data_IF_045654113655
#
_entry.id   IF_045654113655
#
_cell.length_a   1.000
_cell.length_b   1.000
_cell.length_c   1.000
_cell.angle_alpha   90.00
_cell.angle_beta   90.00
_cell.angle_gamma   90.00
#
_symmetry.space_group_name_H-M   'P 1'
#
loop_
_entity.id
_entity.type
_entity.pdbx_description
1 polymer ?
#
# COMPACT_ATOMS: atom_id res chain seq x y z
N UNK A 1 10.95 -54.97 13.02
CA UNK A 1 9.50 -54.49 12.59
C UNK A 1 10.09 -53.65 10.98
N UNK A 2 9.35 -54.29 9.64
CA UNK A 2 10.06 -54.51 8.47
C UNK A 2 9.76 -53.38 8.41
N UNK A 3 10.49 -52.53 7.30
CA UNK A 3 10.57 -51.10 7.02
C UNK A 3 9.24 -50.60 6.11
N UNK A 4 8.90 -51.41 5.15
CA UNK A 4 7.59 -51.60 4.30
C UNK A 4 6.57 -51.28 5.29
N UNK A 5 6.67 -51.71 6.81
CA UNK A 5 5.29 -51.36 7.63
C UNK A 5 5.14 -50.24 8.43
N UNK A 6 6.62 -49.70 8.58
CA UNK A 6 7.04 -48.64 9.24
C UNK A 6 6.18 -47.36 8.53
N UNK A 7 6.60 -47.31 6.64
CA UNK A 7 6.25 -46.74 5.98
C UNK A 7 4.10 -46.81 5.93
N UNK A 8 3.83 -47.94 5.81
CA UNK A 8 2.33 -48.25 5.31
C UNK A 8 1.89 -47.27 6.31
N UNK A 9 2.38 -47.52 7.99
CA UNK A 9 1.88 -46.69 8.96
C UNK A 9 1.71 -44.86 9.24
N UNK A 10 2.65 -44.76 8.51
CA UNK A 10 2.88 -43.54 8.00
C UNK A 10 2.19 -42.87 7.42
N UNK A 11 2.10 -43.03 6.25
CA UNK A 11 1.22 -42.80 5.50
C UNK A 11 -0.67 -43.46 5.98
N UNK A 12 -0.42 -44.38 6.61
CA UNK A 12 -1.95 -43.88 7.21
C UNK A 12 -2.10 -42.97 8.31
N UNK A 13 -1.14 -42.56 8.96
CA UNK A 13 -1.60 -41.51 10.08
C UNK A 13 -1.72 -39.82 9.40
N UNK A 14 -0.91 -39.81 7.92
CA UNK A 14 -1.23 -38.78 7.31
C UNK A 14 -2.75 -38.45 6.13
N UNK A 15 -3.28 -39.79 6.16
CA UNK A 15 -4.58 -39.70 5.40
C UNK A 15 -5.41 -39.62 6.95
N UNK A 16 -5.50 -40.05 8.11
CA UNK A 16 -6.24 -39.51 8.95
C UNK A 16 -6.07 -38.52 9.41
N UNK A 17 -5.24 -37.52 9.43
CA UNK A 17 -4.54 -36.46 10.03
C UNK A 17 -5.20 -35.38 8.77
N UNK A 18 -5.53 -35.85 7.45
CA UNK A 18 -5.91 -35.06 6.80
C UNK A 18 -7.34 -35.15 6.37
N UNK A 19 -8.27 -36.15 6.93
CA UNK A 19 -9.54 -36.43 7.11
C UNK A 19 -9.83 -35.44 8.45
N UNK A 20 -9.51 -35.52 9.72
CA UNK A 20 -9.76 -34.78 10.48
C UNK A 20 -9.82 -33.49 10.84
N UNK A 21 -8.67 -32.72 9.38
CA UNK A 21 -8.54 -31.43 9.12
C UNK A 21 -9.96 -31.19 8.47
N UNK A 22 -9.71 -31.53 7.12
CA UNK A 22 -10.75 -31.34 6.47
C UNK A 22 -12.56 -31.40 7.08
N UNK A 23 -12.48 -32.46 8.01
CA UNK A 23 -13.84 -32.72 8.62
C UNK A 23 -14.21 -31.50 9.94
N UNK A 24 -13.05 -31.07 10.07
CA UNK A 24 -13.10 -29.87 11.08
C UNK A 24 -13.45 -28.58 9.92
N UNK A 25 -13.32 -28.34 9.26
CA UNK A 25 -13.07 -27.37 8.11
C UNK A 25 -14.50 -27.24 7.55
N UNK A 26 -15.28 -28.37 7.40
CA UNK A 26 -16.21 -28.32 6.71
C UNK A 26 -17.71 -28.69 7.31
N UNK A 27 -17.59 -29.44 8.88
CA UNK A 27 -18.52 -30.05 9.47
C UNK A 27 -18.71 -29.39 11.14
N UNK A 28 -17.52 -28.15 11.14
CA UNK A 28 -17.83 -27.38 12.36
C UNK A 28 -18.47 -25.44 11.59
N UNK A 29 -19.32 -26.18 11.08
CA UNK A 29 -20.12 -24.33 10.81
C UNK A 29 -21.10 -24.45 12.12
N UNK A 30 -20.50 -23.27 12.82
CA UNK A 30 -21.02 -23.18 14.28
C UNK A 30 -23.18 -22.68 13.83
N UNK A 31 -23.47 -23.29 14.47
CA UNK A 31 -25.56 -23.20 14.10
C UNK A 31 -25.35 -21.83 14.64
N UNK A 32 -26.23 -20.83 13.94
CA UNK A 32 -26.70 -19.80 13.63
C UNK A 32 -27.98 -20.04 14.93
N UNK A 33 -27.77 -19.26 16.02
CA UNK A 33 -28.50 -19.18 16.74
C UNK A 33 -30.61 -18.60 15.91
N UNK A 34 -31.19 -18.80 16.44
CA UNK A 34 -32.46 -18.44 15.89
C UNK A 34 -32.98 -16.76 16.35
N UNK A 35 -31.95 -16.08 16.95
CA UNK A 35 -32.04 -14.85 17.87
C UNK A 35 -31.57 -13.58 16.70
N UNK A 36 -30.74 -14.12 16.17
CA UNK A 36 -29.79 -12.95 15.28
C UNK A 36 -30.70 -13.44 14.05
N UNK A 37 -30.88 -13.55 13.43
CA UNK A 37 -32.15 -13.47 12.18
C UNK A 37 -33.29 -12.60 12.32
N UNK A 38 -33.46 -11.80 13.22
CA UNK A 38 -34.56 -11.23 13.68
C UNK A 38 -34.28 -9.68 13.84
N UNK A 39 -33.23 -9.39 13.64
CA UNK A 39 -32.07 -8.15 13.82
C UNK A 39 -32.02 -7.60 12.81
N UNK A 40 -31.81 -8.72 11.59
CA UNK A 40 -30.93 -8.54 9.98
C UNK A 40 -32.14 -8.16 9.37
N UNK A 41 -34.10 -8.06 9.71
CA UNK A 41 -34.79 -7.74 8.85
C UNK A 41 -34.90 -6.05 9.21
N UNK A 42 -34.60 -5.71 10.31
CA UNK A 42 -35.26 -4.68 10.43
C UNK A 42 -34.28 -3.48 10.01
N UNK A 43 -32.90 -3.43 10.02
CA UNK A 43 -32.11 -2.75 8.97
C UNK A 43 -32.21 -2.90 7.69
N UNK A 44 -32.66 -3.07 7.35
CA UNK A 44 -33.03 -3.14 5.83
C UNK A 44 -34.37 -3.08 5.03
N UNK A 45 -34.62 -2.29 5.54
CA UNK A 45 -35.89 -1.01 4.80
C UNK A 45 -36.08 0.38 5.06
N UNK A 46 -34.92 0.45 5.31
CA UNK A 46 -34.79 2.23 5.64
C UNK A 46 -33.42 2.98 4.74
N UNK A 47 -33.24 1.77 3.41
CA UNK A 47 -32.15 2.29 1.95
C UNK A 47 -32.89 2.63 1.12
N UNK A 48 -33.29 3.99 0.64
CA UNK A 48 -33.14 4.52 -0.73
C UNK A 48 -33.11 3.68 -1.89
N UNK A 49 -33.96 3.58 -2.71
CA UNK A 49 -33.36 2.72 -4.26
C UNK A 49 -31.55 3.68 -4.27
N UNK A 50 -31.55 5.05 -4.39
CA UNK A 50 -30.51 6.42 -4.22
C UNK A 50 -29.19 5.09 -3.47
N UNK A 51 -29.42 4.83 -2.14
CA UNK A 51 -28.51 4.38 -1.26
C UNK A 51 -28.18 3.31 -1.89
N UNK A 52 -28.92 2.39 -2.12
CA UNK A 52 -28.30 1.02 -3.29
C UNK A 52 -27.64 1.23 -4.61
N UNK A 53 -28.01 2.03 -5.39
CA UNK A 53 -27.31 2.85 -6.50
C UNK A 53 -25.82 3.28 -6.07
N UNK A 54 -25.62 4.05 -5.39
CA UNK A 54 -24.36 4.27 -4.88
C UNK A 54 -23.68 3.17 -3.59
N UNK A 55 -24.06 2.13 -3.06
CA UNK A 55 -23.81 0.90 -2.92
C UNK A 55 -22.84 0.23 -4.34
N UNK A 56 -23.90 -0.04 -4.66
CA UNK A 56 -23.40 -0.54 -6.50
C UNK A 56 -22.24 0.01 -7.30
N UNK A 57 -22.28 1.71 -7.10
CA UNK A 57 -21.13 1.94 -7.42
C UNK A 57 -19.64 2.10 -6.91
N UNK A 58 -20.26 1.82 -5.44
CA UNK A 58 -18.78 1.69 -4.85
C UNK A 58 -18.13 -0.06 -5.19
N UNK A 59 -18.95 -0.91 -5.37
CA UNK A 59 -18.31 -1.76 -6.00
C UNK A 59 -17.96 -1.95 -7.52
N UNK A 60 -17.59 -0.97 -8.33
CA UNK A 60 -16.94 -1.11 -9.33
C UNK A 60 -15.70 -1.39 -9.62
N UNK A 61 -15.04 -2.21 -9.77
CA UNK A 61 -13.90 -1.94 -9.82
C UNK A 61 -13.15 -0.76 -10.41
N UNK A 62 -12.13 -0.40 -9.45
CA UNK A 62 -10.95 0.96 -10.15
C UNK A 62 -10.16 0.55 -11.12
N UNK A 63 -10.63 1.12 -12.14
CA UNK A 63 -9.86 1.10 -13.46
C UNK A 63 -8.47 1.58 -13.18
N UNK A 64 -7.62 0.75 -12.73
CA UNK A 64 -5.93 1.50 -12.54
C UNK A 64 -5.63 2.16 -13.49
N UNK A 65 -5.89 2.19 -14.78
CA UNK A 65 -5.54 2.59 -15.95
C UNK A 65 -5.53 4.22 -16.33
N UNK A 66 -7.19 4.35 -15.24
CA UNK A 66 -7.80 5.91 -15.46
C UNK A 66 -6.58 6.87 -14.87
N UNK A 67 -5.65 7.79 -15.59
CA UNK A 67 -4.67 8.34 -15.56
C UNK A 67 -5.45 9.86 -14.78
N UNK A 68 -6.83 10.20 -14.64
CA UNK A 68 -7.61 11.30 -14.09
C UNK A 68 -7.62 10.79 -12.69
N UNK A 69 -7.48 9.30 -12.27
CA UNK A 69 -7.63 9.07 -10.29
C UNK A 69 -6.10 9.18 -9.64
N UNK A 70 -6.37 10.09 -8.89
CA UNK A 70 -5.30 10.85 -8.33
C UNK A 70 -5.27 9.30 -7.04
N UNK A 71 -4.22 9.39 -6.78
CA UNK A 71 -4.05 8.63 -5.67
C UNK A 71 -4.02 9.10 -4.22
N UNK A 72 -4.04 8.82 -2.94
CA UNK A 72 -4.04 9.27 -1.69
C UNK A 72 -3.02 8.77 -0.84
N UNK A 73 -2.71 9.20 0.10
CA UNK A 73 -2.65 8.36 1.37
C UNK A 73 -2.92 9.16 2.75
N UNK A 74 -3.70 8.18 3.46
CA UNK A 74 -3.96 8.58 4.48
C UNK A 74 -3.11 8.60 5.64
N UNK A 75 -2.18 9.00 6.43
CA UNK A 75 -1.58 9.53 7.12
C UNK A 75 -1.57 9.49 8.60
N UNK A 76 -0.93 8.45 8.99
CA UNK A 76 -1.18 8.38 11.18
C UNK A 76 0.09 8.27 11.69
N UNK A 77 0.50 9.12 13.20
CA UNK A 77 1.58 9.11 13.40
C UNK A 77 1.24 8.33 14.71
N UNK A 78 2.18 6.79 15.03
CA UNK A 78 1.37 6.40 16.46
C UNK A 78 0.09 5.75 16.49
N UNK A 79 -0.33 5.42 15.86
CA UNK A 79 -1.92 5.32 15.22
C UNK A 79 -2.64 6.42 15.48
N UNK A 80 -2.68 7.72 15.54
CA UNK A 80 -3.72 8.75 15.39
C UNK A 80 -3.19 9.14 13.93
N UNK A 81 -4.64 9.42 13.60
CA UNK A 81 -4.53 9.64 12.07
C UNK A 81 -4.39 11.71 12.38
N UNK A 82 -3.32 11.82 10.80
CA UNK A 82 -3.01 13.43 11.38
C UNK A 82 -3.46 14.19 9.57
N UNK A 83 -4.10 13.43 8.68
CA UNK A 83 -4.57 13.96 7.72
C UNK A 83 -4.25 13.16 6.23
N UNK A 84 -4.95 13.79 5.30
CA UNK A 84 -4.63 12.87 4.16
C UNK A 84 -3.84 13.89 3.05
N UNK A 85 -2.84 12.94 2.05
CA UNK A 85 -2.15 13.78 1.05
C UNK A 85 -2.69 13.09 0.34
N UNK A 86 -2.71 14.06 -1.33
CA UNK A 86 -3.55 13.58 -2.26
C UNK A 86 -2.13 13.79 -3.31
N UNK A 87 -1.72 13.40 -4.26
CA UNK A 87 -1.04 13.64 -5.36
C UNK A 87 -1.51 13.58 -6.94
N UNK A 88 -1.12 14.55 -7.57
CA UNK A 88 -0.94 14.35 -9.10
C UNK A 88 0.05 13.46 -10.04
N UNK A 89 0.11 12.31 -10.53
CA UNK A 89 1.02 11.90 -11.06
C UNK A 89 1.38 12.18 -12.57
N UNK A 90 2.66 11.62 -13.25
CA UNK A 90 2.90 12.49 -14.47
C UNK A 90 3.07 11.34 -15.71
N UNK A 91 1.85 11.08 -16.21
CA UNK A 91 1.48 9.44 -16.81
C UNK A 91 1.93 9.97 -18.11
N UNK A 92 1.81 11.35 -18.74
CA UNK A 92 2.34 11.42 -20.05
C UNK A 92 3.85 11.27 -20.38
N UNK A 93 4.71 11.26 -19.12
CA UNK A 93 6.27 11.77 -19.04
C UNK A 93 6.75 10.46 -18.44
N UNK A 94 6.08 9.97 -17.46
CA UNK A 94 6.71 8.27 -16.87
C UNK A 94 5.70 7.48 -16.26
N UNK A 95 4.68 7.33 -17.71
CA UNK A 95 3.51 6.20 -17.30
C UNK A 95 3.52 5.01 -16.82
N UNK A 96 5.35 4.17 -17.39
CA UNK A 96 5.23 2.84 -16.32
C UNK A 96 5.96 2.73 -14.90
N UNK A 97 6.56 4.14 -14.44
CA UNK A 97 6.80 4.97 -13.23
C UNK A 97 5.02 4.72 -12.17
N UNK A 98 4.45 5.58 -13.30
CA UNK A 98 3.08 6.13 -12.49
C UNK A 98 2.69 4.91 -12.03
N UNK A 99 2.80 3.71 -13.15
CA UNK A 99 1.43 2.85 -13.12
C UNK A 99 2.06 1.78 -11.65
N UNK A 100 3.41 2.01 -11.74
CA UNK A 100 3.71 1.14 -10.81
C UNK A 100 2.93 1.60 -9.29
N UNK A 101 3.45 3.28 -8.80
CA UNK A 101 2.67 3.45 -7.95
C UNK A 101 1.25 3.69 -7.49
N UNK A 102 0.53 3.75 -8.88
CA UNK A 102 -1.19 3.72 -8.55
C UNK A 102 -1.49 2.04 -7.98
N UNK A 103 -0.92 1.29 -8.79
CA UNK A 103 -1.44 0.01 -8.11
C UNK A 103 -0.84 -0.72 -7.24
N UNK A 104 -0.04 0.06 -6.51
CA UNK A 104 0.25 -0.37 -5.09
C UNK A 104 -0.72 0.29 -4.14
N UNK A 105 -1.19 1.82 -5.18
CA UNK A 105 -2.08 2.47 -3.61
C UNK A 105 -3.62 1.85 -3.94
N UNK A 106 -3.97 1.38 -5.16
CA UNK A 106 -5.02 0.66 -5.10
C UNK A 106 -5.22 -0.75 -3.99
N UNK A 107 -4.24 -1.42 -4.96
CA UNK A 107 -4.48 -2.97 -4.02
C UNK A 107 -5.03 -3.27 -3.15
N UNK A 108 -4.32 -2.41 -1.84
CA UNK A 108 -4.75 -3.10 -0.41
C UNK A 108 -6.49 -2.50 -0.16
N UNK A 109 -6.87 -1.96 -1.29
CA UNK A 109 -8.43 -2.15 -1.10
C UNK A 109 -9.09 -3.42 -1.53
N UNK A 110 -8.71 -3.78 -2.90
CA UNK A 110 -9.16 -5.26 -2.72
C UNK A 110 -8.73 -6.67 -2.79
N UNK A 111 -7.65 -6.52 -2.09
CA UNK A 111 -6.93 -7.70 -1.51
C UNK A 111 -5.91 -7.59 -0.56
N UNK A 112 -6.68 -7.51 0.84
CA UNK A 112 -5.13 -7.54 1.69
C UNK A 112 -3.48 -8.21 1.91
N UNK A 113 -3.57 -9.21 0.72
CA UNK A 113 -2.79 -10.39 0.92
C UNK A 113 -1.76 -9.98 -0.09
N UNK A 114 -2.13 -8.47 -1.02
CA UNK A 114 -1.50 -8.11 -2.18
C UNK A 114 -0.58 -7.24 -2.05
N UNK A 115 0.60 -6.91 -2.41
CA UNK A 115 1.51 -5.96 -2.26
C UNK A 115 0.77 -4.71 -1.99
N UNK A 116 0.82 -3.59 -1.17
CA UNK A 116 0.30 -2.41 -1.16
C UNK A 116 1.15 -1.55 -0.20
N UNK A 117 0.90 -0.15 -0.53
CA UNK A 117 1.40 1.19 0.63
C UNK A 117 0.78 1.10 1.83
N UNK A 118 -0.74 0.62 1.68
CA UNK A 118 -1.04 0.70 3.14
C UNK A 118 -0.22 -0.07 4.23
N UNK A 119 -0.30 0.40 5.20
CA UNK A 119 0.17 -0.31 6.31
C UNK A 119 1.95 -0.10 6.12
N UNK A 120 2.28 0.43 5.47
CA UNK A 120 3.78 0.63 5.12
C UNK A 120 4.04 2.19 5.96
N UNK A 121 5.38 2.24 6.28
CA UNK A 121 5.71 3.43 7.27
C UNK A 121 6.59 4.70 5.89
N UNK A 122 7.17 5.55 7.02
CA UNK A 122 8.50 6.48 6.13
C UNK A 122 9.52 5.96 7.10
N UNK A 123 9.56 5.69 6.97
CA UNK A 123 11.41 5.07 7.64
C UNK A 123 12.38 5.95 7.75
N UNK A 124 12.45 6.88 6.82
CA UNK A 124 13.83 7.98 6.96
C UNK A 124 12.84 9.59 6.57
N UNK A 125 13.19 10.65 7.26
CA UNK A 125 12.58 12.04 7.68
C UNK A 125 14.14 12.60 7.82
N UNK A 126 14.02 13.22 6.46
CA UNK A 126 15.46 14.84 6.70
C UNK A 126 14.72 15.83 6.64
N UNK A 127 14.71 16.42 7.57
CA UNK A 127 14.27 17.61 7.96
C UNK A 127 14.70 18.97 6.82
N UNK A 128 14.05 19.96 6.51
CA UNK A 128 14.52 20.85 4.99
C UNK A 128 14.84 19.59 3.57
N UNK A 129 15.06 18.42 3.77
CA UNK A 129 15.19 17.57 2.70
C UNK A 129 14.03 16.74 1.76
N UNK A 130 13.83 15.90 2.35
CA UNK A 130 12.50 14.97 2.00
C UNK A 130 12.01 13.84 2.86
N UNK A 131 11.07 12.90 2.71
CA UNK A 131 10.57 12.39 3.37
C UNK A 131 10.62 11.21 2.32
N UNK A 132 10.87 9.96 3.08
CA UNK A 132 10.92 9.01 2.37
C UNK A 132 10.36 7.67 2.44
N UNK A 133 9.63 6.74 2.09
CA UNK A 133 8.85 5.62 2.52
C UNK A 133 8.56 4.51 1.25
N UNK A 134 7.58 3.80 1.32
CA UNK A 134 7.18 2.79 0.83
C UNK A 134 8.41 1.68 0.29
N UNK A 135 8.78 1.18 1.46
CA UNK A 135 9.26 -0.03 1.65
C UNK A 135 8.03 -0.89 2.20
N UNK A 136 7.41 -1.72 1.78
CA UNK A 136 5.87 -2.13 1.72
C UNK A 136 6.61 -3.86 2.11
N UNK A 137 7.65 -4.10 2.36
CA UNK A 137 8.32 -5.52 2.33
C UNK A 137 8.99 -5.33 3.86
N UNK A 138 9.56 -4.44 4.61
CA UNK A 138 10.69 -4.45 5.93
C UNK A 138 10.15 -3.53 5.77
N UNK A 139 10.01 -2.59 5.55
CA UNK A 139 10.18 -1.30 6.87
C UNK A 139 11.34 -0.35 7.51
N UNK A 140 12.41 -1.10 6.47
CA UNK A 140 13.63 -0.56 6.98
C UNK A 140 14.43 0.48 6.07
N UNK A 141 13.87 0.32 4.73
CA UNK A 141 14.33 1.13 3.47
C UNK A 141 15.54 0.10 2.76
N UNK A 142 15.54 -1.00 3.28
CA UNK A 142 16.54 -2.11 3.16
C UNK A 142 15.32 -3.49 1.51
N UNK A 143 14.35 -3.06 1.52
CA UNK A 143 13.09 -3.74 0.99
C UNK A 143 12.63 -3.35 -0.24
N UNK A 144 10.99 -3.34 -0.26
CA UNK A 144 10.70 -2.78 -1.24
C UNK A 144 10.51 -4.10 -2.48
N UNK A 145 9.23 -3.73 -3.45
CA UNK A 145 8.98 -4.38 -4.61
C UNK A 145 8.09 -4.02 -5.62
N UNK A 146 8.60 -4.06 -7.02
CA UNK A 146 7.42 -3.46 -7.84
C UNK A 146 6.61 -4.33 -8.58
N UNK A 147 5.72 -3.99 -9.43
CA UNK A 147 5.11 -5.02 -10.16
C UNK A 147 5.17 -5.26 -11.15
N UNK A 148 6.98 -5.08 -11.20
CA UNK A 148 7.29 -5.44 -12.79
C UNK A 148 8.50 -6.79 -12.05
N UNK A 149 8.72 -6.85 -10.80
CA UNK A 149 9.46 -7.77 -10.34
C UNK A 149 10.03 -6.94 -8.96
N UNK A 150 11.18 -7.29 -8.73
CA UNK A 150 11.96 -6.78 -7.34
C UNK A 150 12.55 -5.54 -7.71
N UNK A 151 12.80 -5.04 -9.32
CA UNK A 151 13.29 -4.06 -9.78
C UNK A 151 12.85 -3.82 -10.93
N UNK A 152 12.98 -2.07 -11.36
CA UNK A 152 12.67 -1.71 -12.88
C UNK A 152 13.65 -0.76 -13.15
N UNK A 153 13.67 -0.79 -14.21
CA UNK A 153 14.19 0.59 -14.91
C UNK A 153 14.17 1.88 -14.97
N UNK A 154 15.28 3.06 -14.73
CA UNK A 154 15.18 4.04 -15.15
C UNK A 154 13.96 4.84 -15.73
N UNK A 155 13.01 5.17 -16.02
CA UNK A 155 12.09 5.52 -17.30
C UNK A 155 12.72 6.91 -17.96
N UNK A 156 12.80 7.79 -17.69
CA UNK A 156 13.85 8.80 -17.99
C UNK A 156 13.50 9.96 -16.44
N UNK A 157 14.15 11.18 -17.15
CA UNK A 157 15.29 12.18 -16.17
C UNK A 157 14.48 13.31 -17.08
N UNK A 158 13.46 13.76 -17.96
CA UNK A 158 13.14 15.21 -18.54
C UNK A 158 12.55 15.68 -17.46
N UNK A 159 11.70 15.63 -15.83
CA UNK A 159 11.60 16.12 -14.93
C UNK A 159 12.35 16.25 -14.19
N UNK A 160 12.09 17.59 -13.16
CA UNK A 160 13.38 17.89 -12.12
C UNK A 160 12.64 18.11 -10.78
N UNK A 161 13.58 18.03 -9.78
CA UNK A 161 13.54 18.10 -8.35
C UNK A 161 13.23 19.72 -7.84
N UNK A 162 12.38 20.60 -8.88
CA UNK A 162 12.53 22.25 -9.13
C UNK A 162 11.91 22.79 -7.93
N UNK A 163 11.25 21.92 -6.94
CA UNK A 163 10.03 23.01 -5.51
C UNK A 163 9.81 21.90 -4.92
N UNK A 164 9.52 22.04 -3.77
CA UNK A 164 9.15 21.09 -2.43
C UNK A 164 7.61 20.13 -3.11
N UNK A 165 7.45 19.00 -2.46
CA UNK A 165 6.04 18.31 -3.08
C UNK A 165 6.72 17.27 -4.18
N UNK A 166 7.53 17.38 -4.61
CA UNK A 166 7.90 16.37 -5.75
C UNK A 166 7.82 14.98 -5.09
N UNK A 167 7.36 14.28 -5.94
CA UNK A 167 7.46 12.75 -5.95
C UNK A 167 8.44 12.24 -6.83
N UNK A 168 9.23 11.25 -5.72
CA UNK A 168 10.09 10.90 -7.05
C UNK A 168 10.78 9.62 -6.50
N UNK A 169 11.49 8.54 -7.55
CA UNK A 169 11.49 7.60 -6.58
C UNK A 169 12.86 7.06 -5.92
N UNK A 170 12.53 6.47 -5.06
CA UNK A 170 14.11 6.37 -4.65
C UNK A 170 14.29 4.79 -5.57
N UNK A 171 16.06 4.75 -4.74
CA UNK A 171 16.93 3.83 -5.37
C UNK A 171 18.40 3.68 -4.76
N UNK A 172 18.94 2.36 -5.41
CA UNK A 172 20.77 1.90 -4.80
C UNK A 172 21.04 2.18 -6.29
N UNK A 173 21.19 3.05 -6.98
CA UNK A 173 21.98 3.25 -8.41
C UNK A 173 20.31 2.88 -9.52
N UNK A 174 21.69 3.11 -10.80
CA UNK A 174 20.88 3.46 -11.89
C UNK A 174 19.75 2.29 -12.11
N UNK A 175 18.73 1.89 -12.90
CA UNK A 175 17.53 0.87 -12.92
C UNK A 175 17.54 -0.03 -11.71
N UNK A 176 17.57 0.49 -10.21
CA UNK A 176 16.85 -0.09 -9.53
C UNK A 176 15.55 0.68 -8.22
N UNK A 177 15.27 1.23 -9.21
CA UNK A 177 13.25 1.29 -8.60
C UNK A 177 12.64 -0.15 -8.30
N UNK A 178 12.12 0.53 -7.31
CA UNK A 178 11.10 -0.29 -6.86
C UNK A 178 9.51 0.41 -6.23
N UNK A 179 9.36 -0.17 -4.76
CA UNK A 179 8.18 0.60 -4.41
C UNK A 179 8.72 1.56 -3.56
N UNK A 180 9.84 2.01 -3.25
CA UNK A 180 10.17 3.09 -2.71
C UNK A 180 10.27 4.35 -3.30
N UNK A 181 9.91 5.37 -2.60
CA UNK A 181 9.83 7.31 -3.04
C UNK A 181 10.32 7.68 -1.63
N UNK A 182 10.23 9.09 -2.30
CA UNK A 182 10.43 9.88 -1.54
C UNK A 182 9.57 11.51 -1.83
N UNK A 183 9.33 11.97 -1.31
CA UNK A 183 8.67 13.61 -1.12
C UNK A 183 9.35 14.11 -0.64
N UNK A 184 10.14 15.74 -1.75
CA UNK A 184 10.70 16.84 -1.34
C UNK A 184 10.24 17.90 -0.54
N UNK A 185 10.96 18.22 0.44
CA UNK A 185 10.70 18.99 1.07
C UNK A 185 10.86 20.79 1.12
N UNK A 186 11.82 20.64 -0.13
CA UNK A 186 12.35 21.71 -0.85
C UNK A 186 12.63 21.76 -2.32
N UNK A 187 13.61 22.95 -3.13
CA UNK A 187 13.94 22.59 -4.41
C UNK A 187 15.54 21.24 -3.71
N UNK A 188 15.66 20.78 -5.16
CA UNK A 188 16.90 19.60 -4.93
C UNK A 188 17.44 19.13 -6.03
N UNK A 189 17.63 20.17 -6.71
CA UNK A 189 18.55 19.61 -7.97
C UNK A 189 19.41 18.54 -8.61
N UNK A 190 20.58 18.61 -7.06
CA UNK A 190 21.07 17.52 -7.03
C UNK A 190 20.55 16.38 -6.86
N UNK A 191 19.24 15.78 -7.09
CA UNK A 191 18.91 14.53 -7.39
C UNK A 191 18.40 14.23 -8.86
N UNK A 192 18.45 15.59 -9.65
CA UNK A 192 18.28 15.17 -11.45
C UNK A 192 19.25 14.47 -11.65
N UNK A 193 18.72 13.80 -12.97
CA UNK A 193 19.65 12.61 -13.81
C UNK A 193 19.50 11.44 -12.81
N UNK A 194 19.18 11.25 -11.93
CA UNK A 194 19.14 9.96 -11.10
C UNK A 194 18.17 9.57 -9.84
N UNK A 195 17.28 10.37 -10.20
CA UNK A 195 15.97 9.42 -9.48
C UNK A 195 14.97 10.01 -10.69
N UNK A 196 13.82 9.09 -10.99
CA UNK A 196 12.98 9.57 -11.94
C UNK A 196 11.52 10.22 -11.16
N UNK A 197 11.57 11.25 -11.52
CA UNK A 197 10.47 12.51 -10.89
C UNK A 197 8.99 11.77 -11.34
N UNK A 198 7.73 11.55 -10.60
CA UNK A 198 6.87 10.56 -11.58
C UNK A 198 5.83 11.67 -10.46
N UNK A 199 5.58 12.72 -9.94
CA UNK A 199 4.22 13.00 -9.49
C UNK A 199 4.74 14.29 -8.70
N UNK A 200 3.60 15.20 -7.92
CA UNK A 200 3.37 15.99 -7.30
C UNK A 200 2.47 15.93 -6.06
N UNK A 201 2.86 16.62 -4.91
CA UNK A 201 1.59 16.29 -3.93
C UNK A 201 0.61 17.52 -4.40
N UNK A 202 -0.54 17.60 -4.32
CA UNK A 202 -1.65 18.55 -4.92
C UNK A 202 -2.50 19.29 -3.48
N UNK A 203 -2.47 18.24 -2.43
CA UNK A 203 -3.11 18.31 -1.16
C UNK A 203 -2.52 17.82 -0.38
N UNK A 204 -2.70 18.33 1.34
CA UNK A 204 -1.74 17.57 2.38
C UNK A 204 -0.36 18.34 2.67
N UNK A 205 -0.07 19.30 2.22
CA UNK A 205 1.06 20.34 2.32
C UNK A 205 1.68 20.15 4.06
N UNK A 206 0.20 20.49 5.04
CA UNK A 206 0.40 20.73 6.18
C UNK A 206 0.36 19.18 7.09
N UNK A 207 0.04 17.59 6.27
CA UNK A 207 0.27 16.78 7.23
C UNK A 207 1.88 16.46 6.67
N UNK A 208 2.63 16.83 5.94
CA UNK A 208 3.93 16.91 5.48
C UNK A 208 4.74 17.40 6.59
N UNK A 209 4.42 18.94 6.50
CA UNK A 209 5.05 19.56 7.18
C UNK A 209 5.37 19.20 8.75
N UNK A 210 4.01 18.67 9.23
CA UNK A 210 3.72 17.58 10.60
C UNK A 210 4.66 16.80 10.86
N UNK A 211 4.99 15.96 9.18
CA UNK A 211 5.74 14.87 9.40
C UNK A 211 7.30 15.21 9.77
N UNK A 212 7.52 16.66 8.86
CA UNK A 212 8.89 17.01 9.11
C UNK A 212 9.52 17.66 10.13
N UNK A 213 8.43 17.96 10.98
CA UNK A 213 8.76 18.72 12.75
C UNK A 213 8.92 17.08 13.40
N UNK A 214 8.71 15.87 13.56
CA UNK A 214 8.77 14.56 14.10
C UNK A 214 10.65 15.09 14.19
N UNK A 215 11.31 14.20 15.56
CA UNK A 215 12.28 14.42 15.75
C UNK A 215 12.33 12.88 15.22
N UNK A 216 14.06 12.86 14.75
CA UNK A 216 14.67 12.15 14.04
C UNK A 216 16.23 11.48 14.86
N UNK A 217 16.20 10.08 14.95
CA UNK A 217 17.92 9.50 14.88
C UNK A 217 18.30 8.94 14.16
N UNK A 218 18.95 9.70 13.35
CA UNK A 218 20.19 9.02 11.94
C UNK A 218 18.98 9.02 11.19
N UNK A 219 18.31 9.99 10.81
CA UNK A 219 17.31 10.20 9.55
C UNK A 219 15.88 9.24 10.10
N UNK A 220 15.35 8.08 11.35
CA UNK A 220 15.08 7.59 11.79
C UNK A 220 14.00 8.25 12.47
N UNK A 221 12.90 7.98 12.34
CA UNK A 221 11.83 9.11 13.17
C UNK A 221 11.54 8.87 14.22
N UNK A 222 11.38 8.54 15.34
CA UNK A 222 11.02 8.88 16.56
C UNK A 222 10.01 8.31 17.28
N UNK A 223 9.00 8.53 16.00
CA UNK A 223 7.64 8.08 16.25
C UNK A 223 7.19 7.38 14.72
N UNK A 224 6.34 6.26 15.05
CA UNK A 224 6.01 5.11 13.67
C UNK A 224 5.00 6.19 12.76
N UNK A 225 5.55 6.86 11.73
CA UNK A 225 4.58 7.67 10.46
C UNK A 225 4.07 6.42 9.66
N UNK A 226 2.79 6.12 9.41
CA UNK A 226 2.09 4.56 8.85
C UNK A 226 1.31 5.60 7.56
N UNK A 227 1.29 4.98 6.60
CA UNK A 227 0.64 5.11 5.41
C UNK A 227 -0.96 3.86 6.02
N UNK A 228 -1.79 4.72 6.68
CA UNK A 228 -2.95 3.81 7.14
C UNK A 228 -4.07 3.51 6.19
N UNK A 229 -4.23 4.11 5.22
CA UNK A 229 -5.10 4.05 4.18
C UNK A 229 -4.24 4.48 3.09
N UNK A 230 -4.42 3.50 1.94
CA UNK A 230 -4.04 4.75 0.65
C UNK A 230 -5.19 4.02 -0.70
N UNK A 231 -5.09 4.86 -1.98
CA UNK A 231 -6.31 4.58 -2.84
C UNK A 231 -6.44 5.34 -4.14
N UNK A 232 -7.02 5.75 -4.89
CA UNK A 232 -7.45 6.28 -5.72
C UNK A 232 -8.52 7.12 -5.71
N UNK A 233 -8.60 8.38 -5.74
CA UNK A 233 -9.47 9.53 -6.11
C UNK A 233 -9.97 9.57 -7.90
#
# INVERSE_FOLDING_TARGET
MDIQRIIMILIALIIIGAGIYYASKYFLKPKKNKEESSYENKENSNYTEEHLQNMDDLKKPINIEDTNLKPYFDISVDGNFIGRVIFQLFDEEVPKTCKNFRYLCSMGLFDKNKPSYQDSIFHRVIKDFMIQGGDITRGDGTGGFSIYGERFEDENFNLTHNQPGILSMANSGPDTNNSQFFITLKKTPWLDNKHVVFGILTSGFEVIKKIEEIETNNDTPNKVITISKCGLL
#
